data_IF_217501418468
#
_entry.id   IF_217501418468
#
_cell.length_a   1.000
_cell.length_b   1.000
_cell.length_c   1.000
_cell.angle_alpha   90.00
_cell.angle_beta   90.00
_cell.angle_gamma   90.00
#
_symmetry.space_group_name_H-M   'P 1'
#
loop_
_entity.id
_entity.type
_entity.pdbx_description
1 polymer ?
#
# COMPACT_ATOMS: atom_id res chain seq x y z
N UNK A 1 -11.23 -0.25 10.06
CA UNK A 1 -10.26 0.05 10.13
C UNK A 1 -9.44 0.33 9.03
N UNK A 2 -9.27 -0.34 8.04
CA UNK A 2 -8.87 -0.90 7.19
C UNK A 2 -9.17 0.26 5.99
N UNK A 3 -10.67 0.39 5.43
CA UNK A 3 -11.32 1.32 4.88
C UNK A 3 -11.20 2.85 5.40
N UNK A 4 -11.20 3.01 6.45
CA UNK A 4 -11.03 4.43 7.06
C UNK A 4 -10.01 4.98 7.09
N UNK A 5 -8.60 4.06 6.61
CA UNK A 5 -6.76 4.60 6.34
C UNK A 5 -7.08 4.71 4.65
N UNK A 6 -7.64 3.78 4.12
CA UNK A 6 -7.87 4.39 2.37
C UNK A 6 -8.37 5.34 2.25
N UNK A 7 -9.57 5.72 2.86
CA UNK A 7 -10.66 7.07 2.20
C UNK A 7 -9.52 8.02 2.72
N UNK A 8 -8.85 7.99 3.60
CA UNK A 8 -8.16 9.19 4.19
C UNK A 8 -6.91 9.13 3.54
N UNK A 9 -6.37 8.47 3.06
CA UNK A 9 -4.71 8.23 2.03
C UNK A 9 -5.84 9.13 0.89
N UNK A 10 -6.94 8.74 0.19
CA UNK A 10 -7.60 9.00 -1.21
C UNK A 10 -7.53 10.51 -1.14
N UNK A 11 -8.57 11.13 0.64
CA UNK A 11 -8.68 12.50 0.42
C UNK A 11 -7.82 13.04 0.54
N UNK A 12 -6.82 13.03 1.24
CA UNK A 12 -5.25 13.88 1.66
C UNK A 12 -4.59 14.04 0.61
N UNK A 13 -4.21 12.97 -0.52
CA UNK A 13 -3.42 12.80 -1.35
C UNK A 13 -4.24 13.12 -2.66
N UNK A 14 -5.67 13.43 -2.60
CA UNK A 14 -6.36 14.71 -3.58
C UNK A 14 -6.17 15.43 -3.63
N UNK A 15 -5.74 16.22 -2.45
CA UNK A 15 -5.86 17.95 -2.13
C UNK A 15 -4.13 18.07 -1.79
N UNK A 16 -3.32 16.74 -2.45
CA UNK A 16 -2.21 16.91 -1.95
C UNK A 16 -1.53 17.58 -0.81
N UNK A 17 -1.82 16.64 0.48
CA UNK A 17 -1.95 16.43 1.50
C UNK A 17 -1.99 17.93 2.13
N UNK A 18 -2.98 19.14 1.85
CA UNK A 18 -3.06 20.52 2.24
C UNK A 18 -4.44 20.35 3.34
N UNK A 19 -5.33 19.29 3.52
CA UNK A 19 -6.61 19.12 3.95
C UNK A 19 -5.92 17.96 5.53
N UNK A 20 -5.10 17.75 5.75
CA UNK A 20 -4.05 17.17 6.79
C UNK A 20 -4.54 18.06 8.26
N UNK A 21 -4.35 17.41 9.49
CA UNK A 21 -4.84 18.01 10.56
C UNK A 21 -3.62 18.57 11.58
N UNK A 22 -2.14 18.50 10.84
CA UNK A 22 -0.90 18.49 11.17
C UNK A 22 -1.01 20.00 11.40
N UNK A 23 -0.46 20.53 12.34
CA UNK A 23 -0.40 22.08 12.79
C UNK A 23 1.14 22.43 13.80
N UNK A 24 2.27 21.56 13.01
CA UNK A 24 3.42 21.80 13.27
C UNK A 24 3.83 23.24 12.20
N UNK A 25 5.17 23.71 12.47
CA UNK A 25 5.34 24.72 11.47
C UNK A 25 6.98 24.71 11.75
N UNK A 26 7.63 25.08 10.74
CA UNK A 26 9.42 24.70 10.71
C UNK A 26 9.95 23.27 11.13
N UNK A 27 11.05 23.61 11.55
CA UNK A 27 12.01 22.13 11.95
C UNK A 27 11.21 20.90 12.29
N UNK A 28 10.09 21.11 13.43
CA UNK A 28 9.35 20.21 13.92
C UNK A 28 8.24 19.61 12.78
N UNK A 29 7.56 20.62 11.95
CA UNK A 29 6.91 19.96 10.97
C UNK A 29 7.91 18.69 9.89
N UNK A 30 9.03 19.03 9.35
CA UNK A 30 10.03 18.46 8.59
C UNK A 30 10.02 16.91 9.54
N UNK A 31 10.40 17.45 10.65
CA UNK A 31 11.35 16.30 11.41
C UNK A 31 9.90 15.20 11.87
N UNK A 32 8.84 15.66 12.12
CA UNK A 32 7.51 14.99 12.39
C UNK A 32 7.09 14.51 11.09
N UNK A 33 6.77 15.26 10.19
CA UNK A 33 6.33 14.30 8.42
C UNK A 33 7.18 13.80 7.97
N UNK A 34 8.44 13.71 8.29
CA UNK A 34 9.02 12.54 7.81
C UNK A 34 9.37 11.42 8.61
N UNK A 35 9.38 11.39 9.97
CA UNK A 35 9.29 10.35 11.03
C UNK A 35 8.12 9.78 10.62
N UNK A 36 6.75 10.44 9.65
CA UNK A 36 5.25 10.34 9.84
C UNK A 36 5.60 9.44 8.68
N UNK A 37 6.32 9.59 7.23
CA UNK A 37 6.22 9.04 6.09
C UNK A 37 7.18 7.50 6.13
N UNK A 38 8.28 7.81 7.01
CA UNK A 38 9.49 6.79 6.95
C UNK A 38 8.76 5.74 7.79
N UNK A 39 8.27 5.75 9.09
CA UNK A 39 7.75 4.95 10.04
C UNK A 39 6.89 4.01 9.00
N UNK A 40 6.38 4.22 8.12
CA UNK A 40 5.37 3.18 7.42
C UNK A 40 6.30 2.24 6.26
N UNK A 41 7.08 2.60 5.83
CA UNK A 41 7.71 1.75 4.82
C UNK A 41 8.88 0.69 5.82
N UNK A 42 9.23 1.50 6.56
CA UNK A 42 9.96 0.82 7.94
C UNK A 42 9.32 -0.32 8.68
N UNK A 43 8.33 0.36 9.40
CA UNK A 43 7.76 -0.86 10.02
C UNK A 43 6.93 -1.95 9.52
N UNK A 44 6.13 -1.44 8.08
CA UNK A 44 5.43 -2.02 7.72
C UNK A 44 6.39 -3.49 6.74
N UNK A 45 7.29 -3.16 6.30
CA UNK A 45 8.23 -3.75 5.98
C UNK A 45 8.95 -5.31 6.76
N UNK A 46 9.39 -4.21 7.94
CA UNK A 46 10.13 -5.01 9.14
C UNK A 46 8.46 -6.12 9.66
N UNK A 47 7.12 -5.49 9.70
CA UNK A 47 6.44 -6.29 10.05
C UNK A 47 5.87 -7.58 9.19
N UNK A 48 6.05 -7.36 8.43
CA UNK A 48 6.20 -8.87 7.57
C UNK A 48 7.07 -9.67 7.42
N UNK A 49 8.06 -9.36 8.06
CA UNK A 49 9.51 -10.37 8.25
C UNK A 49 9.10 -11.35 9.22
N UNK A 50 9.60 -12.48 9.46
CA UNK A 50 9.63 -13.66 10.61
C UNK A 50 9.70 -12.91 11.94
N UNK A 51 10.62 -11.93 12.14
CA UNK A 51 10.86 -11.69 12.95
C UNK A 51 9.48 -9.96 14.05
N UNK A 52 8.94 -9.38 12.73
CA UNK A 52 8.20 -8.98 12.71
C UNK A 52 6.70 -9.71 12.99
N UNK A 53 6.42 -10.41 12.82
CA UNK A 53 4.89 -11.28 12.74
C UNK A 53 5.28 -12.09 14.31
N UNK A 54 6.34 -12.12 14.77
CA UNK A 54 6.91 -13.04 15.99
C UNK A 54 5.96 -11.76 17.07
N UNK A 55 6.60 -10.68 16.88
CA UNK A 55 5.88 -9.24 17.47
C UNK A 55 4.35 -9.16 17.55
N UNK A 56 4.42 -8.84 16.07
CA UNK A 56 2.87 -9.25 16.06
C UNK A 56 1.76 -10.19 17.01
N UNK A 57 2.19 -11.38 16.82
CA UNK A 57 1.62 -12.32 17.90
C UNK A 57 1.52 -12.09 19.23
N UNK A 58 2.51 -11.10 19.60
CA UNK A 58 1.73 -10.62 21.29
C UNK A 58 0.80 -10.00 21.12
N UNK A 59 0.07 -9.09 20.45
CA UNK A 59 -0.58 -8.15 20.46
C UNK A 59 -2.41 -9.01 20.79
N UNK A 60 -2.28 -10.22 20.06
CA UNK A 60 -3.03 -10.83 20.04
C UNK A 60 -3.54 -12.22 21.59
N UNK A 61 -5.04 -12.67 21.84
CA UNK A 61 -4.85 -13.91 22.81
C UNK A 61 -4.05 -15.19 21.81
N UNK A 62 -3.63 -15.99 22.86
CA UNK A 62 -2.06 -16.42 23.00
C UNK A 62 -3.03 -17.85 22.12
N UNK A 63 -4.35 -17.89 21.97
CA UNK A 63 -5.23 -19.00 21.17
C UNK A 63 -5.44 -18.36 20.13
N UNK A 64 -5.21 -17.34 19.68
CA UNK A 64 -6.00 -17.03 18.19
C UNK A 64 -4.89 -16.08 17.54
N UNK A 65 -3.49 -15.81 18.49
CA UNK A 65 -2.62 -15.07 17.67
C UNK A 65 -2.51 -15.25 16.05
N UNK A 66 -2.13 -16.58 16.15
CA UNK A 66 -1.92 -17.31 14.59
C UNK A 66 -3.08 -17.32 13.64
N UNK A 67 -3.94 -17.10 13.80
CA UNK A 67 -5.17 -16.81 13.29
C UNK A 67 -5.48 -15.46 13.06
N UNK A 68 -5.39 -14.35 13.39
CA UNK A 68 -5.84 -13.05 13.81
C UNK A 68 -4.33 -12.56 13.18
N UNK A 69 -3.31 -13.20 12.60
CA UNK A 69 -1.58 -12.52 12.33
C UNK A 69 -2.05 -11.62 11.28
N UNK A 70 -3.31 -11.53 10.27
CA UNK A 70 -3.73 -10.85 8.89
C UNK A 70 -4.16 -9.40 9.90
N UNK A 71 -4.97 -9.91 10.55
CA UNK A 71 -5.97 -8.97 10.94
C UNK A 71 -4.89 -7.96 11.56
N UNK A 72 -4.36 -8.74 12.79
CA UNK A 72 -3.41 -7.50 13.38
C UNK A 72 -2.50 -6.90 13.14
N UNK A 73 -1.59 -7.56 11.20
CA UNK A 73 -1.24 -6.94 11.09
C UNK A 73 -1.64 -5.83 9.88
N UNK A 74 -2.93 -5.79 9.63
CA UNK A 74 -3.83 -4.93 8.97
C UNK A 74 -3.96 -3.81 9.26
N UNK A 75 -4.48 -4.36 10.83
CA UNK A 75 -4.42 -2.73 11.46
C UNK A 75 -3.71 -2.12 12.33
N UNK A 76 -2.83 -2.25 12.03
CA UNK A 76 -0.94 -1.94 12.50
C UNK A 76 -0.98 -1.01 11.47
N UNK A 77 -0.51 -1.76 10.31
CA UNK A 77 -0.51 -1.27 8.98
C UNK A 77 -1.83 0.03 8.88
N UNK A 78 -2.93 -0.14 8.82
CA UNK A 78 -3.93 0.80 8.37
C UNK A 78 -3.84 2.18 9.55
N UNK A 79 -2.95 1.82 10.86
CA UNK A 79 -2.80 2.86 11.84
C UNK A 79 -2.07 4.01 11.37
N UNK A 80 -0.75 3.06 11.08
CA UNK A 80 0.64 4.02 10.39
C UNK A 80 -0.28 4.49 9.14
N UNK A 81 -0.55 4.42 8.41
CA UNK A 81 -1.42 5.24 6.85
C UNK A 81 -2.18 6.05 7.41
N UNK A 82 -3.09 5.66 8.10
CA UNK A 82 -4.52 6.69 8.89
C UNK A 82 -3.18 7.91 9.90
N UNK A 83 -2.47 7.98 11.11
CA UNK A 83 -1.76 8.43 11.23
C UNK A 83 -1.00 9.42 10.01
N UNK A 84 0.03 8.97 9.02
CA UNK A 84 0.58 9.66 8.70
C UNK A 84 -0.26 10.34 7.62
N UNK A 85 -1.26 10.38 6.85
CA UNK A 85 -2.45 11.42 6.63
C UNK A 85 -3.47 12.11 7.18
N UNK A 86 -3.56 11.57 8.17
CA UNK A 86 -4.19 12.83 9.24
C UNK A 86 -3.47 13.71 10.08
N UNK A 87 -2.22 13.25 10.52
CA UNK A 87 -0.93 14.28 11.62
C UNK A 87 -0.28 14.75 10.45
N UNK A 88 -0.04 15.04 9.19
CA UNK A 88 0.94 15.29 8.23
C UNK A 88 0.31 16.78 8.50
N UNK A 89 1.68 17.84 8.50
CA UNK A 89 1.55 19.16 8.99
C UNK A 89 1.63 20.28 7.39
N UNK A 90 0.69 20.58 7.03
CA UNK A 90 1.03 21.08 5.33
C UNK A 90 1.79 22.31 5.57
N UNK A 91 3.14 22.53 4.24
CA UNK A 91 3.91 23.31 3.84
C UNK A 91 2.95 24.31 3.40
N UNK A 92 1.95 24.36 2.67
CA UNK A 92 0.72 25.45 2.28
C UNK A 92 1.48 25.63 0.69
N UNK A 93 2.43 24.93 0.15
CA UNK A 93 3.19 25.58 -0.87
C UNK A 93 3.18 24.85 -1.67
N UNK A 94 1.47 25.01 -2.74
CA UNK A 94 0.83 24.43 -3.91
C UNK A 94 1.56 25.58 -4.88
N UNK A 95 2.35 24.28 -5.99
CA UNK A 95 2.38 24.39 -7.23
C UNK A 95 1.25 24.64 -8.35
N UNK A 96 1.10 25.93 -9.45
CA UNK A 96 0.19 25.92 -10.14
C UNK A 96 0.51 24.50 -11.42
N UNK A 97 -0.53 23.90 -11.78
CA UNK A 97 -0.43 23.16 -13.38
C UNK A 97 0.73 23.93 -14.32
N UNK A 98 0.95 23.43 -15.01
CA UNK A 98 1.62 24.42 -16.32
C UNK A 98 0.77 23.94 -17.20
N UNK A 99 -0.35 23.25 -17.23
CA UNK A 99 -1.22 23.53 -18.66
C UNK A 99 -2.69 23.47 -17.63
N UNK A 100 -4.04 24.03 -18.68
CA UNK A 100 -5.21 23.94 -17.35
C UNK A 100 -5.73 23.05 -17.45
N UNK A 101 -5.71 22.06 -19.10
CA UNK A 101 -6.77 20.50 -19.40
C UNK A 101 -5.98 19.63 -17.84
N UNK A 102 -5.07 20.02 -17.51
CA UNK A 102 -4.56 18.79 -16.37
C UNK A 102 -5.38 18.99 -15.29
N UNK A 103 -5.97 20.12 -15.16
CA UNK A 103 -7.30 20.15 -13.89
C UNK A 103 -8.54 18.70 -14.34
N UNK A 104 -8.52 18.67 -15.14
CA UNK A 104 -10.02 17.69 -15.75
C UNK A 104 -8.98 16.39 -16.25
N UNK A 105 -7.75 16.08 -16.68
CA UNK A 105 -7.58 14.83 -16.76
C UNK A 105 -6.66 14.18 -15.54
N UNK A 106 -5.43 15.14 -14.48
CA UNK A 106 -5.79 14.22 -13.25
C UNK A 106 -6.16 13.45 -12.25
N UNK A 107 -8.14 13.94 -11.96
CA UNK A 107 -8.73 13.76 -11.21
C UNK A 107 -9.00 12.39 -11.94
N UNK A 108 -8.92 12.01 -13.47
CA UNK A 108 -9.53 10.92 -13.82
C UNK A 108 -8.75 10.07 -13.55
N UNK A 109 -7.20 10.28 -13.76
CA UNK A 109 -6.40 8.99 -14.02
C UNK A 109 -5.92 9.10 -12.47
N UNK A 110 -6.40 9.80 -11.72
CA UNK A 110 -6.10 9.03 -10.08
C UNK A 110 -7.08 8.08 -9.58
N UNK A 111 -8.66 8.29 -10.00
CA UNK A 111 -9.78 7.43 -10.30
C UNK A 111 -9.01 6.24 -10.50
N UNK A 112 -8.89 6.46 -11.59
CA UNK A 112 -8.33 5.46 -12.53
C UNK A 112 -7.48 4.12 -11.34
N UNK A 113 -5.89 4.89 -11.63
CA UNK A 113 -5.72 4.24 -10.36
C UNK A 113 -5.76 3.37 -9.06
N UNK A 114 -6.82 4.26 -8.76
CA UNK A 114 -7.48 3.45 -7.26
C UNK A 114 -8.22 2.33 -7.79
N UNK A 115 -9.44 2.48 -8.49
CA UNK A 115 -9.72 1.26 -9.27
C UNK A 115 -9.06 0.44 -9.62
N UNK A 116 -7.69 0.73 -10.71
CA UNK A 116 -7.09 -0.61 -10.48
C UNK A 116 -6.43 -1.17 -9.37
N UNK A 117 -6.21 -0.44 -8.07
CA UNK A 117 -5.61 -0.86 -6.85
C UNK A 117 -6.64 -1.74 -6.47
N UNK A 118 -8.11 -1.81 -6.26
CA UNK A 118 -9.21 -2.04 -5.91
C UNK A 118 -8.72 -3.31 -6.51
N UNK A 119 -9.30 -3.53 -8.23
CA UNK A 119 -9.05 -4.75 -8.82
C UNK A 119 -7.79 -5.55 -8.69
N UNK A 120 -6.50 -4.75 -8.32
CA UNK A 120 -5.37 -5.84 -8.20
C UNK A 120 -5.52 -6.55 -6.97
N UNK A 121 -6.32 -5.71 -5.68
CA UNK A 121 -6.79 -5.95 -4.10
C UNK A 121 -7.49 -7.24 -4.10
N UNK A 122 -8.32 -7.12 -4.82
CA UNK A 122 -9.57 -7.95 -5.27
C UNK A 122 -8.83 -9.88 -6.05
N UNK A 123 -8.25 -9.42 -6.71
CA UNK A 123 -7.05 -10.41 -7.69
C UNK A 123 -6.11 -11.20 -6.49
N UNK A 124 -5.90 -10.46 -5.48
CA UNK A 124 -4.57 -11.38 -4.71
C UNK A 124 -5.62 -11.85 -3.58
N UNK A 125 -6.83 -11.22 -3.31
CA UNK A 125 -7.85 -12.29 -2.49
C UNK A 125 -7.75 -11.10 -1.35
N UNK A 126 -8.83 -10.49 -1.64
CA UNK A 126 -9.25 -9.56 -1.03
C UNK A 126 -9.59 -9.21 1.05
N UNK A 127 -9.56 -10.49 1.34
CA UNK A 127 -9.55 -11.12 2.67
C UNK A 127 -8.74 -10.96 3.02
N UNK A 128 -7.55 -11.16 2.69
CA UNK A 128 -6.07 -11.57 3.07
C UNK A 128 -5.63 -9.97 3.41
N UNK A 129 -5.87 -9.04 2.33
CA UNK A 129 -5.34 -7.73 1.83
C UNK A 129 -6.54 -6.91 3.58
N UNK A 130 -7.34 -6.97 3.25
CA UNK A 130 -8.07 -6.75 4.27
C UNK A 130 -8.46 -7.14 5.72
N UNK A 131 -7.08 -7.76 6.14
CA UNK A 131 -7.16 -8.24 7.49
C UNK A 131 -8.47 -9.49 7.76
N UNK A 132 -9.57 -9.72 6.76
CA UNK A 132 -10.55 -10.40 7.27
C UNK A 132 -10.77 -11.57 7.75
N UNK A 133 -9.69 -12.21 6.79
CA UNK A 133 -8.93 -14.06 6.72
C UNK A 133 -9.16 -14.36 7.99
N UNK A 134 -8.82 -13.38 8.85
CA UNK A 134 -7.93 -14.09 10.18
C UNK A 134 -9.83 -14.11 11.24
N UNK A 135 -10.93 -13.14 11.23
CA UNK A 135 -11.94 -13.21 11.93
C UNK A 135 -13.00 -14.30 10.95
N UNK A 136 -13.08 -14.22 9.78
CA UNK A 136 -13.75 -15.21 9.16
C UNK A 136 -13.65 -16.66 9.43
N UNK A 137 -12.12 -16.97 9.65
CA UNK A 137 -11.59 -18.14 9.45
C UNK A 137 -11.86 -18.55 11.16
N UNK A 138 -11.75 -17.70 12.16
CA UNK A 138 -12.37 -18.18 13.44
C UNK A 138 -13.60 -18.21 13.98
N UNK A 139 -14.43 -17.37 12.80
CA UNK A 139 -16.08 -17.85 13.26
C UNK A 139 -15.96 -18.73 12.15
N UNK A 140 -15.41 -19.16 11.56
CA UNK A 140 -15.75 -20.81 10.77
C UNK A 140 -14.90 -21.56 11.42
N UNK A 141 -14.88 -21.58 12.68
CA UNK A 141 -13.49 -22.47 13.42
C UNK A 141 -12.94 -23.38 12.68
N UNK A 142 -12.48 -22.66 11.16
CA UNK A 142 -11.34 -23.48 10.60
C UNK A 142 -9.67 -22.48 10.46
N UNK A 143 -8.96 -23.02 10.43
CA UNK A 143 -7.41 -22.71 10.26
C UNK A 143 -7.31 -21.37 9.29
N UNK A 144 -7.03 -20.66 9.34
CA UNK A 144 -6.87 -19.38 8.21
C UNK A 144 -5.81 -20.58 7.17
N UNK A 145 -6.92 -20.20 5.52
CA UNK A 145 -6.16 -20.88 4.43
C UNK A 145 -5.98 -19.77 3.91
N UNK A 146 -4.55 -19.49 3.81
CA UNK A 146 -3.86 -18.43 2.67
C UNK A 146 -4.51 -18.95 1.27
N UNK A 147 -4.45 -17.88 0.50
CA UNK A 147 -4.95 -18.23 -1.19
C UNK A 147 -3.69 -18.51 -1.65
N UNK A 148 -3.71 -19.14 -2.76
CA UNK A 148 -2.47 -19.40 -3.77
C UNK A 148 -1.73 -18.28 -4.15
N UNK A 149 -0.82 -18.61 -4.82
CA UNK A 149 -0.02 -17.33 -5.64
C UNK A 149 -1.19 -16.90 -6.82
N UNK A 150 -1.30 -15.50 -6.83
CA UNK A 150 -2.20 -14.74 -7.65
C UNK A 150 -1.44 -14.99 -8.91
N UNK A 151 -2.08 -15.89 -10.10
CA UNK A 151 -1.60 -15.60 -11.45
C UNK A 151 -2.65 -15.26 -12.37
N UNK A 152 -3.87 -14.49 -12.15
CA UNK A 152 -4.92 -14.45 -12.71
C UNK A 152 -5.27 -12.96 -12.98
N UNK A 153 -6.16 -12.40 -13.74
CA UNK A 153 -6.29 -10.66 -13.91
C UNK A 153 -4.93 -9.78 -13.84
N UNK A 154 -4.83 -9.00 -13.06
CA UNK A 154 -3.76 -8.62 -13.50
C UNK A 154 -2.40 -8.93 -13.00
N UNK A 155 -2.85 -9.99 -12.18
CA UNK A 155 -1.21 -10.89 -11.74
C UNK A 155 -1.09 -11.65 -13.19
N UNK A 156 -2.15 -11.85 -14.05
CA UNK A 156 -1.71 -12.48 -15.32
C UNK A 156 -0.61 -11.48 -16.20
N UNK A 157 -0.89 -10.23 -16.02
CA UNK A 157 -0.17 -9.35 -16.92
C UNK A 157 1.40 -8.71 -16.26
N UNK A 158 1.19 -8.64 -15.23
CA UNK A 158 2.56 -7.94 -14.02
C UNK A 158 2.56 -8.44 -12.60
N UNK A 159 3.67 -8.67 -12.06
CA UNK A 159 4.02 -9.46 -11.02
C UNK A 159 3.32 -8.33 -9.60
N UNK A 160 3.35 -7.27 -9.97
CA UNK A 160 3.23 -6.31 -8.42
C UNK A 160 2.22 -5.17 -8.88
N UNK A 161 1.26 -5.48 -9.53
CA UNK A 161 -0.02 -4.78 -9.82
C UNK A 161 -0.39 -4.12 -8.77
N UNK A 162 -0.54 -4.62 -7.72
CA UNK A 162 -0.84 -3.43 -6.01
C UNK A 162 -0.08 -1.99 -6.25
N UNK A 163 1.37 -2.67 -6.70
CA UNK A 163 2.43 -1.66 -6.35
C UNK A 163 2.75 -0.64 -7.41
N UNK A 164 2.42 -1.07 -8.75
CA UNK A 164 2.02 -0.26 -9.76
C UNK A 164 0.64 0.36 -10.04
N UNK A 165 -0.05 0.40 -9.29
CA UNK A 165 -1.82 0.96 -8.81
C UNK A 165 -1.42 1.81 -8.34
N UNK A 166 -0.68 1.93 -6.85
CA UNK A 166 -0.41 2.82 -6.18
C UNK A 166 0.62 3.71 -6.48
N UNK A 167 1.94 3.35 -7.16
CA UNK A 167 2.64 3.92 -7.16
C UNK A 167 2.09 4.85 -8.82
N UNK A 168 1.08 5.05 -9.05
CA UNK A 168 0.23 5.58 -10.18
C UNK A 168 -0.36 6.32 -9.83
N UNK A 169 -1.60 6.11 -8.52
CA UNK A 169 -2.02 7.04 -7.48
C UNK A 169 -1.04 8.34 -6.86
N UNK A 170 0.43 7.75 -6.72
CA UNK A 170 0.84 8.70 -6.37
C UNK A 170 1.21 10.02 -7.31
N UNK A 171 1.40 9.45 -8.34
CA UNK A 171 2.10 10.35 -9.16
C UNK A 171 0.95 11.36 -9.94
N UNK A 172 -0.73 10.78 -10.02
CA UNK A 172 -1.51 10.95 -10.74
C UNK A 172 -2.90 12.17 -9.81
N UNK A 173 -2.32 12.65 -8.81
CA UNK A 173 -2.79 13.39 -7.59
C UNK A 173 -3.28 14.92 -8.42
N UNK A 174 -4.68 15.33 -8.06
CA UNK A 174 -4.89 16.33 -8.63
C UNK A 174 -4.19 17.75 -8.26
N UNK A 175 -3.77 17.48 -6.83
CA UNK A 175 -3.15 18.77 -6.27
C UNK A 175 -1.59 18.37 -6.35
N UNK A 176 -1.08 19.26 -7.04
CA UNK A 176 0.50 18.98 -6.57
C UNK A 176 1.08 20.62 -5.52
N UNK A 177 1.71 20.04 -4.50
CA UNK A 177 2.34 20.62 -3.40
C UNK A 177 3.57 20.43 -3.33
N UNK A 178 4.32 20.91 -2.29
CA UNK A 178 5.69 20.49 -1.70
C UNK A 178 5.64 19.05 -1.18
N UNK A 179 4.62 19.34 -0.21
CA UNK A 179 4.75 18.18 0.65
C UNK A 179 4.24 17.07 -0.71
N UNK A 180 3.24 17.03 -1.57
CA UNK A 180 2.77 15.71 -2.33
C UNK A 180 4.03 15.50 -2.91
N UNK A 181 5.38 16.38 -3.32
CA UNK A 181 6.32 15.70 -3.81
C UNK A 181 7.13 15.01 -3.36
N UNK A 182 7.10 15.18 -1.75
CA UNK A 182 7.98 14.35 -1.16
C UNK A 182 7.35 12.88 -0.67
N UNK A 183 5.68 12.83 -0.23
CA UNK A 183 5.03 11.59 -0.55
C UNK A 183 5.15 10.73 -2.04
N UNK A 184 4.84 11.30 -2.95
CA UNK A 184 5.57 10.76 -3.92
C UNK A 184 6.42 10.09 -4.24
N UNK A 185 7.69 10.77 -4.57
CA UNK A 185 9.30 9.86 -3.77
C UNK A 185 9.65 8.60 -3.09
N UNK A 186 8.96 9.49 -1.70
CA UNK A 186 9.10 7.90 -1.02
C UNK A 186 8.31 7.03 -1.14
N UNK A 187 6.87 7.18 -1.33
CA UNK A 187 6.48 5.93 -1.60
C UNK A 187 5.90 5.54 -2.80
N UNK A 188 6.42 6.27 -3.79
CA UNK A 188 6.64 5.46 -5.20
C UNK A 188 7.75 5.01 -5.27
N UNK A 189 9.14 5.64 -4.91
CA UNK A 189 10.48 4.47 -5.02
C UNK A 189 9.95 3.66 -3.79
N UNK A 190 9.35 3.53 -2.35
CA UNK A 190 8.82 2.29 -2.09
C UNK A 190 8.26 1.37 -2.74
N UNK A 191 6.83 1.82 -4.28
CA UNK A 191 6.64 0.76 -4.26
C UNK A 191 7.25 0.05 -5.81
N UNK A 192 8.48 1.08 -5.88
CA UNK A 192 9.38 0.24 -6.96
C UNK A 192 10.09 -0.69 -6.18
N UNK A 193 10.65 -0.57 -5.40
CA UNK A 193 11.87 -0.99 -4.52
C UNK A 193 11.40 -2.60 -3.40
N UNK A 194 10.24 -2.12 -2.69
CA UNK A 194 9.84 -3.25 -1.79
C UNK A 194 9.14 -4.66 -2.55
N UNK A 195 8.91 -4.28 -3.66
CA UNK A 195 8.65 -5.68 -4.22
C UNK A 195 9.38 -6.48 -4.62
N UNK A 196 10.74 -6.27 -4.70
CA UNK A 196 12.14 -6.73 -4.80
C UNK A 196 11.83 -7.78 -3.46
N UNK A 197 11.93 -7.47 -2.06
CA UNK A 197 11.75 -8.25 -1.07
C UNK A 197 10.52 -9.10 -0.92
N UNK A 198 9.20 -8.75 -1.73
CA UNK A 198 8.51 -9.83 -1.87
C UNK A 198 8.34 -10.73 -2.39
N UNK A 199 9.56 -10.70 -3.62
CA UNK A 199 10.01 -11.40 -4.80
C UNK A 199 10.50 -12.63 -3.81
N UNK A 200 11.68 -11.86 -2.85
CA UNK A 200 12.12 -13.36 -2.39
C UNK A 200 11.54 -13.86 -1.57
N UNK A 201 10.42 -13.23 -1.11
CA UNK A 201 9.34 -14.30 0.04
C UNK A 201 8.52 -15.34 -0.24
N UNK A 202 7.90 -14.89 -1.85
CA UNK A 202 7.36 -15.44 -2.14
C UNK A 202 8.59 -16.44 -2.80
N UNK A 203 9.51 -16.36 -3.66
CA UNK A 203 10.15 -17.41 -3.52
C UNK A 203 10.52 -18.73 -2.44
N UNK A 204 10.83 -18.32 -1.24
CA UNK A 204 11.07 -18.97 -0.32
C UNK A 204 9.41 -19.62 0.07
N UNK A 205 8.46 -19.42 -0.16
CA UNK A 205 7.34 -19.88 -0.30
C UNK A 205 6.55 -21.01 -0.68
N UNK A 206 6.98 -20.61 -2.42
CA UNK A 206 6.13 -21.33 -3.89
C UNK A 206 7.30 -21.58 -4.47
N UNK A 207 8.75 -21.67 -3.83
CA UNK A 207 9.85 -22.36 -5.23
C UNK A 207 9.72 -21.80 -6.76
N UNK A 208 9.97 -22.92 -7.39
CA UNK A 208 9.75 -23.39 -8.78
C UNK A 208 8.68 -22.85 -9.56
N UNK A 209 7.40 -23.01 -8.38
CA UNK A 209 6.17 -22.18 -9.01
C UNK A 209 5.95 -20.99 -9.30
N UNK A 210 6.47 -19.67 -8.06
CA UNK A 210 7.17 -18.92 -7.99
C UNK A 210 8.23 -18.13 -9.30
N UNK A 211 9.18 -19.10 -9.31
CA UNK A 211 10.23 -19.14 -10.08
C UNK A 211 9.96 -19.42 -11.96
N UNK A 212 9.01 -20.08 -12.20
CA UNK A 212 8.25 -20.30 -13.87
C UNK A 212 7.23 -18.93 -13.75
N UNK A 213 6.43 -19.20 -13.01
CA UNK A 213 5.91 -17.36 -13.41
C UNK A 213 6.86 -15.99 -13.44
N UNK A 214 7.50 -15.77 -12.70
CA UNK A 214 8.66 -14.66 -12.38
C UNK A 214 9.34 -14.67 -13.87
N UNK A 215 9.39 -15.65 -14.55
CA UNK A 215 10.46 -15.75 -15.92
C UNK A 215 9.09 -15.59 -17.39
N UNK A 216 7.53 -15.73 -16.93
CA UNK A 216 6.44 -15.55 -17.93
C UNK A 216 6.10 -14.25 -17.57
N UNK A 217 5.85 -13.54 -16.11
CA UNK A 217 5.45 -12.20 -16.32
C UNK A 217 6.38 -11.30 -15.48
N UNK A 218 5.85 -10.06 -16.33
CA UNK A 218 6.83 -8.75 -16.18
C UNK A 218 7.17 -8.31 -14.92
N UNK A 219 7.58 -7.20 -14.14
CA UNK A 219 7.61 -6.80 -12.83
C UNK A 219 6.53 -6.20 -12.71
N UNK A 220 6.17 -4.87 -13.01
CA UNK A 220 5.48 -3.85 -13.33
C UNK A 220 5.27 -3.29 -14.30
N UNK A 221 5.69 -3.04 -15.60
CA UNK A 221 5.70 -2.51 -16.71
C UNK A 221 5.24 -3.70 -17.60
N UNK A 222 3.89 -3.74 -18.53
CA UNK A 222 3.42 -4.57 -19.29
C UNK A 222 4.67 -4.56 -20.59
N UNK A 223 5.37 -5.92 -20.98
CA UNK A 223 5.95 -6.33 -22.37
C UNK A 223 4.98 -7.02 -23.28
N UNK A 224 4.90 -6.72 -24.20
CA UNK A 224 4.47 -6.72 -25.80
C UNK A 224 4.55 -8.30 -25.77
N UNK A 225 3.87 -9.64 -24.86
CA UNK A 225 3.80 -10.39 -25.06
C UNK A 225 2.81 -10.95 -24.14
N UNK A 226 1.28 -10.38 -24.19
CA UNK A 226 0.36 -11.11 -23.82
C UNK A 226 -0.21 -12.29 -25.06
N UNK A 227 0.90 -13.55 -24.93
CA UNK A 227 0.58 -14.59 -26.20
C UNK A 227 -0.88 -15.07 -25.04
#
# INVERSE_FOLDING_TARGET
MFAIAVIAMIYHMFYGMQKSYGNLEGALAIMANGALILQFPVAHSFLLSQRGQKILSLLGPKDLAISLSTTSFTIVASIQLFALFMLWSPSKIVFELPFEFLIYILPILYCLSWFLLIVATIDAGLEVQSGALGWISVLARKKPKFPELPTTGLYRIIRHPIYASFFLAVLTVPTWTADQIVVSLILGGYCIFAPILKDRRLIERHGEKYLRYKNTTPYMLPSKIIK
#
